data_IF_437913121209
#
_entry.id   IF_437913121209
#
_cell.length_a   1.000
_cell.length_b   1.000
_cell.length_c   1.000
_cell.angle_alpha   90.00
_cell.angle_beta   90.00
_cell.angle_gamma   90.00
#
_symmetry.space_group_name_H-M   'P 1'
#
loop_
_entity.id
_entity.type
_entity.pdbx_description
1 polymer ?
#
# COMPACT_ATOMS: atom_id res chain seq x y z
N UNK A 1 9.46 -46.33 40.57
CA UNK A 1 10.08 -44.95 40.43
C UNK A 1 9.50 -44.24 39.46
N UNK A 2 9.59 -42.71 40.35
CA UNK A 2 8.61 -41.91 39.89
C UNK A 2 9.32 -40.71 38.75
N UNK A 3 8.68 -40.90 37.55
CA UNK A 3 8.40 -39.09 36.61
C UNK A 3 9.36 -38.67 37.15
N UNK A 4 9.91 -38.04 35.44
CA UNK A 4 10.54 -37.44 35.05
C UNK A 4 10.35 -36.90 33.69
N UNK A 5 9.88 -36.95 33.19
CA UNK A 5 9.68 -36.35 31.64
C UNK A 5 9.49 -34.91 32.19
N UNK A 6 11.36 -34.03 31.91
CA UNK A 6 11.51 -32.78 31.92
C UNK A 6 10.69 -32.50 30.43
N UNK A 7 9.64 -31.93 30.39
CA UNK A 7 9.06 -31.15 29.33
C UNK A 7 9.98 -29.81 29.39
N UNK A 8 11.11 -29.65 28.53
CA UNK A 8 11.33 -28.42 27.89
C UNK A 8 10.27 -27.54 27.62
N UNK A 9 9.84 -26.61 28.27
CA UNK A 9 8.71 -25.78 27.76
C UNK A 9 9.45 -24.93 26.75
N UNK A 10 9.35 -25.19 25.61
CA UNK A 10 9.63 -24.56 24.89
C UNK A 10 10.03 -22.73 24.83
N UNK A 11 10.68 -22.13 25.30
CA UNK A 11 10.12 -20.61 24.92
C UNK A 11 9.43 -20.21 23.39
N UNK A 12 8.40 -20.13 23.79
CA UNK A 12 7.64 -19.54 22.10
C UNK A 12 8.09 -18.10 22.33
N UNK A 13 9.07 -17.79 21.81
CA UNK A 13 9.32 -16.13 21.50
C UNK A 13 8.05 -15.34 20.57
N UNK A 14 7.88 -13.99 20.84
CA UNK A 14 6.38 -13.31 20.20
C UNK A 14 6.74 -13.77 18.71
N UNK A 15 6.26 -14.10 18.35
CA UNK A 15 6.26 -14.80 16.68
C UNK A 15 5.86 -13.19 16.46
N UNK A 16 6.28 -12.15 15.97
CA UNK A 16 5.92 -11.00 15.18
C UNK A 16 5.12 -11.71 14.36
N UNK A 17 4.12 -11.31 13.80
CA UNK A 17 3.30 -11.94 12.61
C UNK A 17 3.21 -10.47 11.60
N UNK A 18 4.13 -10.64 10.47
CA UNK A 18 4.50 -9.60 9.50
C UNK A 18 2.91 -9.60 9.06
N UNK A 19 2.08 -8.69 9.36
CA UNK A 19 0.98 -8.57 8.29
C UNK A 19 1.06 -8.94 7.00
N UNK A 20 1.56 -9.85 6.16
CA UNK A 20 1.47 -9.73 4.90
C UNK A 20 0.23 -9.19 4.32
N UNK A 21 0.53 -8.25 3.35
CA UNK A 21 -0.69 -7.67 2.52
C UNK A 21 -1.65 -8.52 1.43
N UNK A 22 -2.48 -8.78 1.72
CA UNK A 22 -4.05 -9.33 1.38
C UNK A 22 -3.26 -9.37 -0.42
N UNK A 23 -3.94 -11.02 -0.89
CA UNK A 23 -4.33 -10.95 -2.47
C UNK A 23 -4.72 -9.46 -2.93
N UNK A 24 -6.04 -9.04 -2.24
CA UNK A 24 -6.58 -8.01 -2.74
C UNK A 24 -6.16 -6.41 -2.67
N UNK A 25 -5.63 -6.69 -1.14
CA UNK A 25 -4.57 -5.02 -1.08
C UNK A 25 -3.56 -4.74 -2.23
N UNK A 26 -3.00 -6.03 -2.57
CA UNK A 26 -1.86 -6.05 -3.72
C UNK A 26 -2.38 -5.96 -5.04
N UNK A 27 -3.50 -5.96 -5.27
CA UNK A 27 -4.71 -5.45 -6.74
C UNK A 27 -4.74 -4.06 -6.43
N UNK A 28 -4.98 -3.23 -5.21
CA UNK A 28 -5.66 -2.45 -5.10
C UNK A 28 -4.31 -1.05 -5.00
N UNK A 29 -3.43 -1.72 -4.28
CA UNK A 29 -2.00 -1.00 -4.45
C UNK A 29 -1.62 -0.87 -5.81
N UNK A 30 -1.80 -1.78 -6.47
CA UNK A 30 -1.21 -1.83 -8.12
C UNK A 30 -2.42 -1.02 -8.93
N UNK A 31 -3.34 -0.82 -9.21
CA UNK A 31 -4.22 0.36 -9.39
C UNK A 31 -3.81 1.60 -9.09
N UNK A 32 -3.27 1.43 -7.96
CA UNK A 32 -3.42 3.21 -6.91
C UNK A 32 -2.07 3.60 -7.44
N UNK A 33 -0.89 2.56 -7.79
CA UNK A 33 0.63 2.75 -8.71
C UNK A 33 -0.02 3.07 -9.91
N UNK A 34 -0.86 2.54 -10.52
CA UNK A 34 -1.33 2.44 -12.06
C UNK A 34 -2.43 4.38 -12.39
N UNK A 35 -2.89 4.77 -11.49
CA UNK A 35 -3.19 6.11 -11.10
C UNK A 35 -2.25 7.06 -10.82
N UNK A 36 -1.44 6.94 -9.91
CA UNK A 36 -0.55 7.88 -9.58
C UNK A 36 0.51 7.99 -11.40
N UNK A 37 1.09 6.64 -11.96
CA UNK A 37 1.40 6.92 -13.49
C UNK A 37 0.78 7.83 -14.24
N UNK A 38 -0.49 7.84 -14.57
CA UNK A 38 -1.63 8.63 -15.31
C UNK A 38 -1.48 9.53 -15.00
N UNK A 39 -1.44 10.22 -13.55
CA UNK A 39 -1.55 11.52 -12.84
C UNK A 39 -0.28 12.32 -13.50
N UNK A 40 0.99 11.25 -12.87
CA UNK A 40 2.23 11.83 -13.48
C UNK A 40 2.18 12.64 -15.07
N UNK A 41 1.89 11.53 -16.02
CA UNK A 41 2.00 11.34 -17.69
C UNK A 41 0.74 12.88 -17.10
N UNK A 42 -0.15 12.80 -17.25
CA UNK A 42 -0.78 14.38 -17.54
C UNK A 42 -0.46 15.74 -17.04
N UNK A 43 0.04 15.15 -16.02
CA UNK A 43 0.85 16.75 -15.10
C UNK A 43 2.28 17.08 -15.61
N UNK A 44 2.88 16.35 -16.75
CA UNK A 44 3.91 16.62 -17.86
C UNK A 44 2.88 17.34 -18.72
N UNK A 45 1.80 17.13 -19.04
CA UNK A 45 0.96 18.28 -19.95
C UNK A 45 0.57 19.47 -19.48
N UNK A 46 0.80 19.91 -17.88
CA UNK A 46 0.60 21.00 -17.48
C UNK A 46 1.38 21.86 -18.18
N UNK A 47 0.66 23.50 -18.46
CA UNK A 47 1.47 24.39 -18.96
C UNK A 47 2.25 25.08 -17.73
N UNK A 48 3.14 25.94 -17.88
CA UNK A 48 3.44 26.98 -16.79
C UNK A 48 2.77 27.76 -15.97
N UNK A 49 1.65 28.02 -16.42
CA UNK A 49 1.22 29.05 -15.94
C UNK A 49 -0.29 28.29 -14.92
N UNK A 50 -0.32 26.95 -15.53
CA UNK A 50 -0.88 25.95 -14.46
C UNK A 50 -2.58 25.91 -14.53
N UNK A 51 -2.98 26.98 -16.11
CA UNK A 51 -4.25 27.42 -16.20
C UNK A 51 -5.11 26.65 -17.18
N UNK A 52 -4.30 24.85 -17.65
CA UNK A 52 -4.94 24.12 -18.57
C UNK A 52 -5.91 22.59 -18.09
N UNK A 53 -6.25 22.34 -18.59
CA UNK A 53 -7.68 21.41 -17.61
C UNK A 53 -6.17 19.90 -16.88
N UNK A 54 -4.80 20.00 -17.57
CA UNK A 54 -4.19 18.55 -17.12
C UNK A 54 -3.89 19.30 -15.56
N UNK A 55 -3.51 20.11 -15.71
CA UNK A 55 -3.62 21.21 -14.29
C UNK A 55 -4.52 20.69 -13.08
N UNK A 56 -5.94 21.07 -13.38
CA UNK A 56 -7.04 21.01 -12.58
C UNK A 56 -6.83 19.19 -12.31
N UNK A 57 -6.82 18.03 -13.15
CA UNK A 57 -6.88 16.77 -13.37
C UNK A 57 -5.89 16.59 -12.44
N UNK A 58 -4.27 16.44 -12.64
CA UNK A 58 -3.66 15.68 -12.35
C UNK A 58 -3.21 15.78 -10.51
N UNK A 59 -3.68 16.62 -9.78
CA UNK A 59 -3.49 16.64 -8.15
C UNK A 59 -4.56 15.85 -7.92
N UNK A 60 -6.12 15.60 -8.47
CA UNK A 60 -7.19 14.40 -7.94
C UNK A 60 -6.33 13.08 -8.66
N UNK A 61 -5.75 12.87 -9.62
CA UNK A 61 -4.96 11.44 -10.32
C UNK A 61 -3.91 11.24 -8.70
N UNK A 62 -3.24 12.28 -8.45
CA UNK A 62 -1.93 12.21 -7.59
C UNK A 62 -2.82 11.54 -6.07
N UNK A 63 -3.40 12.64 -5.81
CA UNK A 63 -4.15 12.33 -4.24
C UNK A 63 -5.25 10.53 -4.18
N UNK A 64 -5.81 10.82 -5.22
CA UNK A 64 -6.87 9.86 -5.44
C UNK A 64 -5.60 8.14 -5.60
N UNK A 65 -4.71 8.67 -5.67
CA UNK A 65 -3.74 7.38 -6.49
C UNK A 65 -3.18 7.08 -5.05
N UNK A 66 -2.64 8.40 -4.39
CA UNK A 66 -2.29 7.61 -2.69
C UNK A 66 -3.10 7.18 -1.54
N UNK A 67 -4.66 7.79 -2.33
CA UNK A 67 -5.61 7.08 -1.00
C UNK A 67 -5.78 5.87 -1.23
N UNK A 68 -5.65 5.56 -2.92
CA UNK A 68 -6.31 4.23 -3.15
C UNK A 68 -4.90 3.36 -2.74
N UNK A 69 -3.46 3.67 -2.54
CA UNK A 69 -2.68 2.67 -1.99
C UNK A 69 -2.54 2.47 -0.38
N UNK A 70 -3.10 3.80 0.17
CA UNK A 70 -3.54 3.24 1.79
C UNK A 70 -4.11 2.56 2.03
N UNK A 71 -5.37 2.37 1.22
CA UNK A 71 -6.45 2.04 1.49
C UNK A 71 -5.86 0.54 0.85
N UNK A 72 -5.40 -0.10 0.26
CA UNK A 72 -4.65 -1.28 -0.28
C UNK A 72 -3.85 -1.99 0.69
N UNK A 73 -3.12 -1.26 1.49
CA UNK A 73 -1.96 -1.45 2.68
C UNK A 73 -3.13 -1.90 3.79
N UNK A 74 -4.01 -0.70 4.02
CA UNK A 74 -4.79 -1.43 5.37
C UNK A 74 -5.88 -2.50 4.82
N UNK A 75 -6.22 -2.98 3.58
CA UNK A 75 -7.07 -4.08 3.35
C UNK A 75 -6.84 -5.45 3.70
#
# INVERSE_FOLDING_TARGET
MKNKHNQSKAIQLPQIQEKMISKRGKTVISIGIGLLIIGYLILTKTNPQGDNWASIISPFLLIGGYITIAIGIIS
#
